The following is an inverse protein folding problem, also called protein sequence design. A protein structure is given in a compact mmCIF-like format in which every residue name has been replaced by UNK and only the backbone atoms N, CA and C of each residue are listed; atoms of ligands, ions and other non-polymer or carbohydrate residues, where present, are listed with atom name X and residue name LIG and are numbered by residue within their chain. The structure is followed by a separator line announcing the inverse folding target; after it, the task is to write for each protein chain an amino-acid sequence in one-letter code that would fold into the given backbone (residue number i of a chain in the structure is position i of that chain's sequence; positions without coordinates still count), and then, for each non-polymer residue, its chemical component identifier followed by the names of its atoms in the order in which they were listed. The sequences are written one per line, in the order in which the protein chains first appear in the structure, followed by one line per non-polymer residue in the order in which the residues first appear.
data_IF_528280564084
#
_entry.id   IF_528280564084
#
_cell.length_a   1.000
_cell.length_b   1.000
_cell.length_c   1.000
_cell.angle_alpha   90.00
_cell.angle_beta   90.00
_cell.angle_gamma   90.00
#
_symmetry.space_group_name_H-M   'P 1'
#
loop_
_entity.id
_entity.type
_entity.pdbx_description
1 polymer ?
#
# COMPACT_ATOMS: atom_id res chain seq x y z
N UNK A 1 -14.28 -11.42 11.96
CA UNK A 1 -13.61 -11.68 10.87
C UNK A 1 -12.32 -11.33 10.77
N UNK A 2 -11.54 -11.21 10.48
CA UNK A 2 -10.31 -10.77 9.90
C UNK A 2 -10.05 -9.55 9.52
N UNK A 3 -8.72 -8.80 10.01
CA UNK A 3 -9.17 -7.52 9.75
C UNK A 3 -9.20 -7.10 7.93
N UNK A 4 -9.39 -6.02 8.34
CA UNK A 4 -9.22 -5.64 6.51
C UNK A 4 -8.02 -4.55 5.99
N UNK A 5 -7.56 -4.96 4.86
CA UNK A 5 -6.54 -3.70 4.22
C UNK A 5 -7.05 -3.22 3.51
N UNK A 6 -7.12 -1.89 4.40
CA UNK A 6 -8.31 -1.06 3.94
C UNK A 6 -7.52 0.62 2.75
N UNK A 7 -6.47 0.48 3.23
CA UNK A 7 -5.46 1.69 2.21
C UNK A 7 -4.53 1.83 2.11
N UNK A 8 -3.92 2.39 1.40
CA UNK A 8 -2.76 2.45 1.20
C UNK A 8 -2.08 4.70 0.91
N UNK A 9 -1.32 5.14 1.72
CA UNK A 9 -0.97 6.72 1.34
C UNK A 9 0.48 6.32 0.98
N UNK A 10 0.25 6.93 -0.38
CA UNK A 10 1.53 8.04 -0.97
C UNK A 10 1.84 9.29 -0.72
N UNK A 11 2.86 9.79 -0.45
CA UNK A 11 3.37 11.34 -0.05
C UNK A 11 3.77 11.57 -1.46
N UNK A 12 3.56 12.37 -2.20
CA UNK A 12 3.80 13.32 -3.68
C UNK A 12 3.72 14.79 -3.08
N UNK A 13 4.83 15.15 -3.95
CA UNK A 13 4.46 16.58 -4.05
C UNK A 13 3.71 17.02 -4.94
N UNK A 14 3.22 16.20 -6.10
CA UNK A 14 2.04 16.34 -7.02
C UNK A 14 1.03 15.51 -6.81
N UNK A 15 0.90 15.81 -5.28
CA UNK A 15 -0.47 14.50 -4.97
C UNK A 15 -1.78 14.47 -5.62
N UNK A 16 -2.35 15.65 -6.41
CA UNK A 16 -3.75 15.82 -7.13
C UNK A 16 -2.94 14.76 -8.68
N UNK A 17 -2.25 15.09 -9.21
CA UNK A 17 -1.41 14.72 -10.18
C UNK A 17 -1.31 13.22 -10.24
N UNK A 18 -1.17 12.59 -9.17
CA UNK A 18 -0.97 11.04 -8.90
C UNK A 18 -1.66 10.53 -8.40
N UNK A 19 -2.71 10.79 -7.82
CA UNK A 19 -3.85 10.59 -7.61
C UNK A 19 -4.78 9.94 -9.29
N UNK A 20 -4.76 11.39 -9.65
CA UNK A 20 -5.61 11.45 -11.32
C UNK A 20 -4.90 10.02 -11.96
N UNK A 21 -3.11 10.09 -12.17
CA UNK A 21 -2.37 8.78 -12.48
C UNK A 21 -3.30 7.38 -12.75
N UNK A 22 -3.17 7.32 -11.27
CA UNK A 22 -4.58 5.65 -10.55
C UNK A 22 -5.82 6.20 -10.96
N UNK A 23 -6.69 7.12 -11.24
CA UNK A 23 -7.46 7.07 -11.63
C UNK A 23 -7.55 6.58 -13.22
N UNK A 24 -6.50 7.75 -13.81
CA UNK A 24 -6.69 6.97 -15.27
C UNK A 24 -5.91 5.77 -15.65
N UNK A 25 -5.40 5.31 -15.12
CA UNK A 25 -4.40 3.93 -15.31
C UNK A 25 -4.98 2.98 -15.25
N UNK A 26 -5.52 2.75 -13.97
CA UNK A 26 -6.20 1.33 -13.10
C UNK A 26 -7.48 1.82 -13.11
N UNK A 27 -8.17 2.66 -13.59
CA UNK A 27 -9.64 3.16 -13.21
C UNK A 27 -10.21 2.93 -11.61
N UNK A 28 -9.54 3.07 -10.66
CA UNK A 28 -9.66 3.94 -9.70
C UNK A 28 -10.84 4.83 -9.28
N UNK A 29 -11.42 5.31 -8.61
CA UNK A 29 -12.25 6.18 -8.66
C UNK A 29 -12.35 7.52 -7.48
N UNK A 30 -12.13 8.67 -7.69
CA UNK A 30 -12.21 9.52 -6.76
C UNK A 30 -13.50 9.44 -5.46
N UNK A 31 -13.56 9.84 -4.41
CA UNK A 31 -14.75 10.03 -3.59
C UNK A 31 -15.38 11.03 -4.15
N UNK A 32 -16.30 11.41 -4.20
CA UNK A 32 -17.38 12.56 -4.13
C UNK A 32 -17.59 13.46 -2.95
N UNK A 33 -17.37 12.86 -2.01
CA UNK A 33 -17.40 13.92 -0.86
C UNK A 33 -16.28 14.53 -0.10
N UNK A 34 -17.03 15.37 0.01
CA UNK A 34 -15.64 16.74 0.83
C UNK A 34 -14.91 16.35 1.86
N UNK A 35 -13.73 16.50 2.16
CA UNK A 35 -12.84 16.32 3.17
C UNK A 35 -12.13 17.43 3.93
N UNK A 36 -12.02 17.15 5.23
CA UNK A 36 -11.39 18.19 5.78
C UNK A 36 -9.55 18.33 5.30
N UNK A 37 -9.37 17.14 4.68
CA UNK A 37 -7.65 17.06 4.07
C UNK A 37 -7.54 17.40 3.06
N UNK A 38 -6.35 17.98 3.13
CA UNK A 38 -5.57 18.24 1.30
C UNK A 38 -5.33 16.68 0.77
N UNK A 39 -5.93 15.52 0.97
CA UNK A 39 -5.08 14.42 0.31
C UNK A 39 -6.67 14.37 -0.63
N UNK A 40 -6.21 13.86 -1.84
CA UNK A 40 -6.57 12.97 -2.64
C UNK A 40 -6.93 11.33 -2.95
N UNK A 41 -8.26 11.53 -2.41
CA UNK A 41 -8.82 10.05 -2.28
C UNK A 41 -9.30 9.15 -3.85
N UNK A 42 -8.56 7.92 -3.69
CA UNK A 42 -9.01 7.21 -5.08
C UNK A 42 -9.33 6.05 -4.10
N UNK A 43 -9.87 5.34 -4.93
CA UNK A 43 -10.38 3.67 -4.87
C UNK A 43 -10.77 3.03 -5.84
N UNK A 44 -10.60 1.25 -5.80
CA UNK A 44 -11.06 0.15 -6.31
C UNK A 44 -12.34 -0.29 -5.60
N UNK A 45 -13.22 0.28 -4.79
CA UNK A 45 -14.22 -0.04 -4.10
C UNK A 45 -14.04 -0.85 -2.87
N UNK A 46 -12.91 -1.63 -2.72
CA UNK A 46 -12.34 -2.03 -1.46
C UNK A 46 -10.94 -1.48 -0.90
N UNK A 47 -9.96 -1.19 -1.68
CA UNK A 47 -8.88 -0.66 -1.07
C UNK A 47 -8.92 1.13 -1.27
N UNK A 48 -8.72 1.97 -0.48
CA UNK A 48 -8.63 3.24 -1.11
C UNK A 48 -7.06 3.56 -1.17
N UNK A 49 -6.62 4.73 -2.29
CA UNK A 49 -4.94 5.21 -2.33
C UNK A 49 -5.01 6.55 -1.92
N UNK A 50 -4.71 6.63 -0.94
CA UNK A 50 -4.75 8.06 -0.28
C UNK A 50 -3.45 9.15 -0.78
N UNK A 51 -3.33 9.55 -1.62
CA UNK A 51 -2.47 10.52 -2.09
C UNK A 51 -2.46 11.98 -1.39
N UNK A 52 -1.06 11.95 -0.94
CA UNK A 52 -0.85 13.01 0.22
C UNK A 52 0.14 13.72 -0.10
N UNK A 53 -0.18 15.21 0.55
CA UNK A 53 0.91 16.53 0.09
C UNK A 53 2.15 15.74 0.83
N UNK A 54 3.02 16.19 0.51
CA UNK A 54 4.68 15.29 0.65
C UNK A 54 4.51 16.66 1.82
N UNK A 55 5.35 16.02 3.26
CA UNK A 55 5.95 16.77 4.06
C UNK A 55 7.43 16.89 3.83
N UNK A 56 8.00 18.42 3.95
CA UNK A 56 9.16 19.06 4.08
C UNK A 56 10.37 17.88 5.09
N UNK A 57 11.13 17.56 4.27
CA UNK A 57 12.61 16.50 4.84
C UNK A 57 11.53 14.81 5.30
N UNK A 58 10.46 14.78 4.31
CA UNK A 58 10.27 13.22 3.91
C UNK A 58 10.74 13.32 2.30
N UNK A 59 10.45 11.58 2.03
CA UNK A 59 11.06 10.93 0.81
C UNK A 59 9.42 11.16 -0.04
N UNK A 60 9.11 11.36 -1.17
CA UNK A 60 7.82 10.86 -1.98
C UNK A 60 7.64 9.22 -1.74
N UNK A 61 6.70 8.59 -2.21
CA UNK A 61 6.59 7.27 -2.23
C UNK A 61 5.38 7.01 -1.37
N UNK A 62 5.54 5.39 -0.77
CA UNK A 62 4.84 4.96 0.20
C UNK A 62 4.90 5.10 1.71
N UNK A 63 4.19 5.99 1.95
CA UNK A 63 4.40 6.38 3.40
C UNK A 63 3.47 5.45 4.46
N UNK A 64 2.45 4.82 4.32
CA UNK A 64 2.28 4.33 5.41
C UNK A 64 1.11 3.30 4.47
N UNK A 65 0.59 2.33 5.18
CA UNK A 65 -0.63 1.50 4.82
C UNK A 65 -1.87 1.52 6.18
N UNK A 66 -3.31 0.92 6.15
CA UNK A 66 -4.10 0.56 6.98
C UNK A 66 -4.74 -0.32 6.97
N UNK A 67 -5.29 -0.83 8.46
CA UNK A 67 -5.95 -1.66 8.95
C UNK A 67 -7.31 -1.24 9.30
N UNK A 68 -8.53 -1.60 9.02
CA UNK A 68 -9.87 -1.74 9.75
C UNK A 68 -10.18 -3.13 10.46
N UNK A 69 -10.62 -2.65 11.41
CA UNK A 69 -10.70 -3.99 12.68
C UNK A 69 -12.38 -4.04 12.81
N UNK A 70 -12.81 -4.62 13.53
CA UNK A 70 -14.38 -4.55 14.19
C UNK A 70 -14.22 -3.98 15.62
N UNK A 71 -13.22 -4.13 16.55
CA UNK A 71 -12.88 -3.61 17.63
C UNK A 71 -11.56 -2.99 17.99
N UNK A 72 -11.46 -1.55 17.78
CA UNK A 72 -10.37 -1.37 18.30
C UNK A 72 -9.21 -1.37 19.58
N UNK A 73 -10.52 -1.43 20.67
CA UNK A 73 -10.07 -1.48 22.16
C UNK A 73 -9.42 -2.83 21.99
N UNK A 74 -10.01 -4.07 21.58
CA UNK A 74 -9.63 -5.60 21.60
C UNK A 74 -8.72 -5.74 20.77
N UNK A 75 -8.37 -4.79 19.49
CA UNK A 75 -6.95 -5.03 19.20
C UNK A 75 -6.05 -4.35 19.39
N UNK A 76 -5.95 -3.31 20.34
CA UNK A 76 -4.85 -2.46 20.90
C UNK A 76 -4.70 -3.81 21.77
N UNK A 77 -5.47 -3.84 22.85
CA UNK A 77 -5.08 -5.28 23.74
C UNK A 77 -4.51 -6.44 23.21
N UNK A 78 -4.45 -6.48 21.95
CA UNK A 78 -3.96 -7.82 21.39
C UNK A 78 -2.58 -7.42 20.97
N UNK A 79 -2.29 -6.45 20.08
CA UNK A 79 -0.83 -5.76 20.13
C UNK A 79 0.01 -5.71 21.28
N UNK A 80 -0.48 -5.29 22.96
CA UNK A 80 0.09 -4.91 23.56
C UNK A 80 0.32 -6.36 24.62
N UNK A 81 -0.65 -7.30 23.76
CA UNK A 81 -0.26 -8.46 24.44
C UNK A 81 0.58 -9.35 23.79
N UNK A 82 1.07 -9.27 22.52
CA UNK A 82 1.85 -9.68 21.28
C UNK A 82 3.11 -9.33 21.74
N UNK A 83 3.34 -7.95 22.06
CA UNK A 83 4.28 -7.13 23.17
C UNK A 83 4.18 -5.78 23.46
N UNK A 84 4.71 -5.77 25.09
CA UNK A 84 4.15 -4.60 25.59
C UNK A 84 5.18 -3.49 24.79
N UNK A 85 6.06 -3.35 24.07
CA UNK A 85 6.95 -2.33 23.56
C UNK A 85 6.18 -1.69 22.60
N UNK A 86 5.16 -2.56 21.94
CA UNK A 86 4.86 -2.20 20.88
C UNK A 86 3.76 -0.39 21.28
N UNK A 87 3.59 0.53 20.51
CA UNK A 87 2.49 1.33 20.87
C UNK A 87 1.19 1.98 19.77
N UNK A 88 0.42 2.12 19.88
CA UNK A 88 -0.83 2.45 19.89
C UNK A 88 -1.12 4.27 20.11
N UNK A 89 -1.27 4.98 19.30
CA UNK A 89 -1.31 6.20 19.50
C UNK A 89 -2.15 6.44 18.39
N UNK A 90 -3.33 6.85 19.61
CA UNK A 90 -4.60 7.96 19.23
C UNK A 90 -4.84 8.95 18.09
N UNK A 91 -5.64 9.55 16.93
CA UNK A 91 -4.96 10.09 15.82
C UNK A 91 -6.12 11.13 15.80
N UNK A 92 -6.25 12.34 15.50
CA UNK A 92 -7.14 13.40 15.70
C UNK A 92 -8.72 13.12 15.03
N UNK A 93 -9.91 13.17 15.28
CA UNK A 93 -10.77 12.68 14.36
C UNK A 93 -10.90 13.32 13.00
N UNK A 94 -10.22 14.20 12.24
CA UNK A 94 -10.51 14.69 11.50
C UNK A 94 -9.40 13.85 10.23
N UNK A 95 -9.11 12.70 10.55
CA UNK A 95 -8.12 11.98 9.99
C UNK A 95 -9.48 10.73 9.49
N UNK A 96 -9.56 10.38 8.18
CA UNK A 96 -11.19 9.72 7.74
C UNK A 96 -10.75 7.92 7.40
N UNK A 97 -9.48 7.47 7.78
CA UNK A 97 -9.00 6.33 8.29
C UNK A 97 -8.17 6.43 9.16
N UNK A 98 -7.68 6.87 9.96
CA UNK A 98 -7.32 6.75 10.78
C UNK A 98 -7.18 7.16 12.30
N UNK A 99 -8.03 6.32 13.56
CA UNK A 99 -8.00 6.26 14.61
C UNK A 99 -7.01 6.37 15.28
N UNK A 100 -6.60 5.46 14.92
CA UNK A 100 -5.09 5.36 15.34
C UNK A 100 -3.95 5.30 15.12
N UNK A 101 -2.43 5.59 14.82
CA UNK A 101 -1.49 4.59 14.73
C UNK A 101 -0.47 4.57 15.14
N UNK A 102 -0.50 2.55 14.72
CA UNK A 102 0.45 2.08 15.83
C UNK A 102 1.59 1.37 14.64
N UNK A 103 2.46 0.70 15.09
CA UNK A 103 3.74 0.17 14.43
C UNK A 103 3.74 -1.27 14.71
N UNK A 104 4.50 -2.14 13.33
CA UNK A 104 4.71 -3.47 13.86
C UNK A 104 5.64 -3.88 14.71
N UNK A 105 6.52 -5.17 15.11
CA UNK A 105 7.88 -5.01 15.75
C UNK A 105 9.19 -4.71 14.83
N UNK A 106 9.16 -4.15 13.97
CA UNK A 106 10.45 -3.97 12.82
C UNK A 106 9.66 -2.34 12.67
N UNK A 107 9.29 -1.83 13.37
CA UNK A 107 8.81 -0.09 13.60
C UNK A 107 7.69 0.27 12.09
N UNK A 108 7.35 -0.55 11.44
CA UNK A 108 6.57 -0.13 10.00
C UNK A 108 5.21 0.21 10.20
N UNK A 109 4.72 1.64 10.24
CA UNK A 109 4.35 2.08 10.63
C UNK A 109 2.43 1.68 10.06
N UNK A 110 1.46 1.55 11.01
CA UNK A 110 -0.02 1.72 9.57
C UNK A 110 -0.66 2.14 10.61
N UNK A 111 -1.78 2.90 9.95
CA UNK A 111 -2.94 3.42 10.84
C UNK A 111 -4.30 2.11 11.13
N UNK A 112 -4.89 2.55 11.91
CA UNK A 112 -5.59 1.71 12.64
C UNK A 112 -7.09 2.47 12.33
N UNK A 113 -8.24 1.61 11.73
CA UNK A 113 -9.36 2.26 12.07
C UNK A 113 -10.45 0.91 12.20
N UNK A 114 -11.74 1.67 12.49
CA UNK A 114 -12.89 0.73 13.22
C UNK A 114 -14.19 0.45 12.30
N UNK A 115 -14.65 -0.13 11.70
CA UNK A 115 -15.39 -0.85 11.07
C UNK A 115 -17.23 0.54 11.43
N UNK A 116 -17.64 1.04 10.82
CA UNK A 116 -18.53 1.91 10.75
C UNK A 116 -18.35 2.83 11.92
N UNK A 117 -17.25 3.56 12.11
CA UNK A 117 -17.31 4.29 12.78
C UNK A 117 -17.84 6.09 11.51
N UNK A 118 -18.60 6.39 12.15
CA UNK A 118 -19.13 7.56 11.80
C UNK A 118 -17.94 8.60 11.08
N UNK A 119 -17.04 9.09 11.49
CA UNK A 119 -16.84 9.80 9.86
C UNK A 119 -15.37 8.44 9.13
N UNK A 120 -15.70 7.81 9.35
CA UNK A 120 -14.47 6.85 8.44
C UNK A 120 -15.77 5.88 7.73
N UNK A 121 -16.97 5.86 7.50
CA UNK A 121 -18.20 5.28 7.26
C UNK A 121 -18.30 5.71 5.48
N UNK A 122 -18.15 4.80 4.52
CA UNK A 122 -18.56 5.04 3.22
C UNK A 122 -17.84 5.60 2.30
N UNK A 123 -16.20 6.07 3.09
CA UNK A 123 -15.69 6.67 1.98
C UNK A 123 -14.81 5.74 0.66
N UNK A 124 -15.48 4.48 0.62
CA UNK A 124 -15.27 3.51 -0.35
C UNK A 124 -16.28 2.67 -0.68
N UNK A 125 -18.07 3.01 -0.09
CA UNK A 125 -18.99 2.26 -0.08
C UNK A 125 -19.51 3.01 -1.42
N UNK A 126 -19.39 4.35 -1.41
CA UNK A 126 -19.39 5.74 -2.53
C UNK A 126 -18.69 4.89 -3.92
N UNK A 127 -17.16 4.30 -4.14
CA UNK A 127 -17.06 4.08 -4.92
C UNK A 127 -17.23 2.55 -5.48
N UNK A 128 -18.27 2.38 -5.21
CA UNK A 128 -19.25 0.86 -5.52
C UNK A 128 -18.48 -0.49 -5.40
N UNK A 129 -18.76 -0.96 -3.94
CA UNK A 129 -18.00 -2.19 -3.49
C UNK A 129 -18.04 -3.21 -3.84
N UNK A 130 -18.12 -3.07 -5.42
CA UNK A 130 -17.68 -4.27 -6.50
C UNK A 130 -16.76 -4.35 -7.23
N UNK A 131 -15.96 -6.38 -7.57
CA UNK A 131 -14.82 -6.27 -7.85
C UNK A 131 -14.59 -5.43 -8.86
N UNK A 132 -13.87 -4.71 -9.46
CA UNK A 132 -12.90 -3.91 -10.67
C UNK A 132 -12.46 -4.92 -11.29
N UNK A 133 -12.32 -4.56 -12.66
CA UNK A 133 -11.28 -5.45 -13.61
C UNK A 133 -9.87 -5.06 -12.98
N UNK A 134 -10.06 -4.00 -12.46
CA UNK A 134 -8.29 -3.58 -11.87
C UNK A 134 -8.08 -3.15 -10.52
N UNK A 135 -7.85 -3.79 -9.76
CA UNK A 135 -7.41 -3.56 -8.54
C UNK A 135 -6.60 -3.73 -7.54
N UNK A 136 -6.25 -2.85 -6.59
CA UNK A 136 -5.22 -3.73 -5.80
C UNK A 136 -4.83 -4.90 -5.13
N UNK A 137 -4.12 -5.57 -5.49
CA UNK A 137 -4.05 -6.87 -4.97
C UNK A 137 -3.01 -7.57 -3.85
N UNK A 138 -2.05 -6.76 -3.96
CA UNK A 138 -1.48 -6.67 -2.57
C UNK A 138 -0.81 -5.58 -2.05
N UNK A 139 -0.04 -5.27 -0.85
CA UNK A 139 0.78 -4.48 -0.26
C UNK A 139 1.95 -5.28 0.33
N UNK A 140 3.44 -4.34 -0.70
CA UNK A 140 4.48 -5.13 -0.44
C UNK A 140 5.62 -4.61 0.74
N UNK A 141 6.03 -4.88 1.69
CA UNK A 141 6.69 -4.96 2.75
C UNK A 141 8.23 -5.76 3.11
N UNK A 142 9.11 -4.67 2.85
CA UNK A 142 10.28 -5.06 3.42
C UNK A 142 11.09 -5.28 4.84
N UNK A 143 11.29 -6.30 5.92
CA UNK A 143 11.94 -6.34 6.96
C UNK A 143 12.85 -7.42 7.39
N UNK A 144 13.79 -6.65 8.04
CA UNK A 144 14.79 -7.72 8.61
C UNK A 144 14.78 -8.92 9.50
N UNK A 145 13.23 -8.38 10.28
CA UNK A 145 12.05 -9.60 11.48
C UNK A 145 10.84 -10.35 10.56
N UNK A 146 10.77 -10.27 9.18
CA UNK A 146 9.70 -11.01 8.37
C UNK A 146 8.92 -11.59 9.23
N UNK A 147 9.36 -12.92 9.41
CA UNK A 147 8.94 -13.96 10.46
C UNK A 147 8.07 -13.11 11.37
N UNK A 148 8.73 -12.51 12.54
CA UNK A 148 8.12 -11.79 13.44
C UNK A 148 6.72 -10.96 13.53
N UNK A 149 6.86 -9.90 12.17
CA UNK A 149 6.26 -9.19 11.37
C UNK A 149 4.72 -10.11 11.10
N UNK A 150 5.25 -11.07 10.27
CA UNK A 150 4.34 -12.14 10.09
C UNK A 150 3.37 -12.83 10.96
N UNK A 151 3.95 -13.16 12.29
CA UNK A 151 3.10 -13.68 13.17
C UNK A 151 2.43 -13.11 13.96
N UNK A 152 3.34 -11.50 14.11
CA UNK A 152 2.09 -10.06 14.37
C UNK A 152 1.04 -9.75 13.72
N UNK A 153 1.17 -9.74 12.42
CA UNK A 153 -0.26 -10.02 11.38
C UNK A 153 -1.72 -10.65 11.58
N UNK A 154 -0.72 -11.78 11.60
CA UNK A 154 -1.62 -13.29 12.10
C UNK A 154 -2.72 -13.16 13.14
N UNK A 155 -1.50 -13.31 14.39
CA UNK A 155 -2.12 -13.14 15.71
C UNK A 155 -2.87 -11.71 16.53
N UNK A 156 -2.38 -10.79 15.72
CA UNK A 156 -3.01 -9.74 16.21
C UNK A 156 -4.36 -9.29 15.03
N UNK A 157 -4.25 -9.14 14.17
CA UNK A 157 -5.24 -8.64 13.11
C UNK A 157 -6.34 -9.89 12.70
N UNK A 158 -5.71 -11.32 12.55
CA UNK A 158 -6.61 -12.95 11.87
C UNK A 158 -6.08 -13.08 10.57
N UNK A 159 -5.28 -12.08 10.20
CA UNK A 159 -4.69 -12.43 8.77
C UNK A 159 -4.24 -14.12 8.82
N UNK A 160 -5.23 -14.51 7.06
CA UNK A 160 -4.63 -16.17 6.68
C UNK A 160 -3.18 -16.15 6.12
N UNK A 161 -2.34 -16.61 6.66
CA UNK A 161 -1.25 -17.20 6.10
C UNK A 161 -1.35 -18.04 4.79
N UNK A 162 -0.89 -17.53 3.92
CA UNK A 162 -0.72 -18.46 2.51
C UNK A 162 0.89 -19.48 2.30
N UNK A 163 1.00 -20.19 2.33
CA UNK A 163 2.21 -20.84 2.32
C UNK A 163 2.46 -21.45 0.73
N UNK A 164 3.50 -20.50 0.36
CA UNK A 164 4.64 -20.60 -0.98
C UNK A 164 5.70 -20.91 -0.38
N UNK A 165 6.52 -21.62 -1.75
CA UNK A 165 8.01 -22.08 -1.27
C UNK A 165 9.18 -20.91 -1.72
N UNK A 166 8.88 -19.67 -1.36
CA UNK A 166 9.97 -18.78 -1.90
C UNK A 166 10.35 -17.97 -1.06
N UNK A 167 10.28 -17.97 0.50
CA UNK A 167 10.69 -17.67 1.68
C UNK A 167 10.47 -16.35 2.36
N UNK A 168 8.99 -16.18 1.19
CA UNK A 168 8.31 -14.63 1.65
C UNK A 168 7.13 -15.27 2.61
N UNK A 169 6.63 -14.23 3.01
CA UNK A 169 5.52 -14.26 3.86
C UNK A 169 4.24 -13.71 3.16
N UNK A 170 2.70 -14.55 2.78
CA UNK A 170 1.66 -14.23 2.69
C UNK A 170 0.95 -14.04 3.58
N UNK A 171 0.42 -12.60 3.83
CA UNK A 171 -0.69 -12.88 4.81
C UNK A 171 -2.03 -12.31 3.89
N UNK A 172 -3.09 -13.13 4.27
CA UNK A 172 -4.28 -12.32 3.26
C UNK A 172 -5.60 -12.01 3.95
N UNK A 173 -5.94 -10.77 3.45
CA UNK A 173 -7.70 -10.79 4.57
C UNK A 173 -8.67 -11.21 3.58
N UNK A 174 -8.41 -12.08 2.82
CA UNK A 174 -9.41 -12.63 1.71
C UNK A 174 -9.45 -12.16 0.41
N UNK A 175 -9.28 -10.60 0.66
CA UNK A 175 -9.25 -9.99 -1.14
C UNK A 175 -7.98 -9.80 -1.41
N UNK A 176 -6.92 -8.35 -0.38
CA UNK A 176 -5.79 -8.19 -0.51
C UNK A 176 -4.70 -9.12 0.36
N UNK A 177 -3.44 -9.16 -0.17
CA UNK A 177 -2.57 -9.97 0.15
C UNK A 177 -1.61 -9.21 1.09
N UNK A 178 -0.84 -8.64 2.08
CA UNK A 178 0.15 -8.27 2.88
C UNK A 178 1.35 -8.98 2.50
N UNK A 179 2.41 -8.71 1.88
CA UNK A 179 3.24 -9.70 1.37
C UNK A 179 4.47 -8.84 2.59
N UNK A 180 5.21 -9.70 3.14
CA UNK A 180 6.19 -9.97 3.70
C UNK A 180 7.35 -10.05 3.19
N UNK A 181 8.52 -9.72 2.88
CA UNK A 181 9.84 -9.74 2.28
C UNK A 181 10.95 -9.83 2.86
N UNK A 182 11.89 -10.97 3.17
CA UNK A 182 12.59 -10.49 4.25
C UNK A 182 13.85 -9.62 3.76
N UNK A 183 14.30 -8.73 4.52
CA UNK A 183 15.20 -7.98 3.84
C UNK A 183 16.60 -8.34 4.63
N UNK A 184 17.72 -8.31 3.72
CA UNK A 184 18.82 -8.74 4.07
C UNK A 184 19.82 -7.31 3.30
N UNK A 185 21.07 -6.97 4.03
CA UNK A 185 21.87 -6.09 3.48
C UNK A 185 22.49 -6.18 2.64
N UNK A 186 22.08 -7.48 1.92
CA UNK A 186 22.77 -7.97 0.54
C UNK A 186 21.92 -7.43 -0.20
N UNK A 187 20.75 -6.79 -0.17
CA UNK A 187 19.66 -6.13 -0.98
C UNK A 187 19.62 -4.76 -0.85
N UNK A 188 21.10 -3.42 0.00
CA UNK A 188 21.21 -2.62 -0.31
C UNK A 188 21.64 -2.03 -1.27
N UNK A 189 21.47 -0.91 -2.09
CA UNK A 189 22.24 -0.81 -3.27
C UNK A 189 22.27 0.66 -2.95
N UNK A 190 23.24 1.69 -2.27
CA UNK A 190 23.26 3.01 -1.71
C UNK A 190 21.99 3.52 -1.32
N UNK A 191 21.92 4.56 -2.00
CA UNK A 191 21.27 5.56 -0.45
C UNK A 191 19.55 5.58 -1.03
N UNK A 192 19.22 4.73 -1.92
CA UNK A 192 17.96 4.60 -1.80
C UNK A 192 17.19 3.45 -3.11
N UNK A 193 16.19 2.23 -3.31
CA UNK A 193 14.96 1.93 -2.36
C UNK A 193 15.21 0.38 -1.53
N UNK A 194 16.15 0.02 -1.64
CA UNK A 194 16.27 -1.22 -1.13
C UNK A 194 16.35 -1.38 0.44
N UNK A 195 15.73 -0.01 0.62
CA UNK A 195 15.54 -0.45 2.96
C UNK A 195 14.22 -1.23 3.33
N UNK A 196 14.69 -1.40 4.76
CA UNK A 196 13.54 -1.48 4.95
C UNK A 196 12.81 -0.99 5.12
N UNK A 197 10.95 -1.65 5.24
CA UNK A 197 9.94 -0.55 5.02
C UNK A 197 8.91 -0.72 3.73
N UNK A 198 7.71 -0.30 3.64
CA UNK A 198 7.33 -0.33 2.17
C UNK A 198 8.06 -0.11 0.90
N UNK A 199 7.92 -1.29 0.35
CA UNK A 199 8.48 -1.23 -0.86
C UNK A 199 7.62 -1.30 -1.92
N UNK A 200 6.40 -1.81 -2.35
CA UNK A 200 5.38 -1.68 -3.58
C UNK A 200 3.81 -1.61 -3.22
N UNK A 201 3.22 -1.41 -4.06
CA UNK A 201 1.85 -2.17 -4.36
C UNK A 201 1.58 -2.72 -5.34
N UNK A 202 0.72 -4.15 -5.32
CA UNK A 202 -0.13 -4.65 -6.44
C UNK A 202 -0.89 -4.48 -6.94
N UNK A 203 -1.09 -4.26 -8.56
CA UNK A 203 -2.23 -4.26 -9.02
C UNK A 203 -2.70 -5.73 -9.63
N UNK A 204 -3.63 -6.36 -9.65
CA UNK A 204 -4.40 -7.52 -11.03
C UNK A 204 -5.52 -6.60 -12.07
N UNK A 205 -5.00 -7.11 -12.54
CA UNK A 205 -5.87 -6.28 -14.11
C UNK A 205 -6.23 -7.11 -14.90
N UNK A 206 -7.11 -7.05 -15.89
CA UNK A 206 -8.13 -7.90 -16.76
C UNK A 206 -6.25 -8.25 -18.21
N UNK A 207 -5.86 -7.43 -18.24
CA UNK A 207 -4.62 -7.68 -19.07
C UNK A 207 -3.63 -6.80 -18.91
N UNK A 208 -2.42 -6.96 -18.77
CA UNK A 208 -1.02 -6.16 -18.73
C UNK A 208 -0.90 -5.57 -20.36
N UNK A 209 -1.25 -6.64 -21.55
CA UNK A 209 -1.02 -5.72 -22.40
C UNK A 209 -2.09 -4.07 -22.70
N UNK A 210 -3.19 -4.52 -22.09
CA UNK A 210 -4.46 -3.55 -22.24
C UNK A 210 -3.57 -2.28 -21.49
N UNK A 211 -2.86 -2.64 -20.33
CA UNK A 211 -2.48 -1.83 -19.23
C UNK A 211 -0.99 -1.12 -19.95
N UNK A 212 -0.38 -1.53 -20.89
CA UNK A 212 0.98 -1.30 -21.50
C UNK A 212 0.22 0.18 -22.52
N UNK A 213 -1.04 -0.09 -23.17
CA UNK A 213 -1.50 0.42 -24.12
C UNK A 213 -2.06 1.83 -23.78
N UNK A 214 -3.05 1.99 -22.14
CA UNK A 214 -3.32 2.74 -21.69
C UNK A 214 -2.51 3.43 -21.31
N UNK A 215 -1.27 3.04 -20.72
CA UNK A 215 -0.14 4.01 -19.84
C UNK A 215 0.81 4.59 -21.52
N UNK A 216 0.49 4.05 -22.46
CA UNK A 216 1.01 4.81 -23.59
C UNK A 216 0.17 6.08 -24.34
N UNK A 217 -1.27 5.38 -23.70
CA UNK A 217 -2.47 6.66 -24.46
C UNK A 217 -2.16 7.53 -23.68
N UNK A 218 -1.87 7.71 -22.26
CA UNK A 218 -1.81 8.34 -21.00
C UNK A 218 -0.89 9.53 -21.15
N UNK A 219 0.02 8.68 -21.14
CA UNK A 219 1.28 9.97 -21.48
C UNK A 219 1.64 10.45 -22.52
N UNK A 220 1.03 10.02 -23.92
CA UNK A 220 0.35 10.62 -25.33
C UNK A 220 -0.32 11.93 -24.80
N UNK A 221 -1.07 11.63 -24.23
CA UNK A 221 -2.64 12.41 -23.65
C UNK A 221 -1.73 13.70 -22.46
N UNK A 222 -0.91 13.13 -22.09
CA UNK A 222 -0.14 14.06 -21.14
C UNK A 222 0.83 13.29 -20.35
N UNK A 223 2.44 14.22 -21.16
CA UNK A 223 3.64 13.96 -20.82
C UNK A 223 4.31 13.46 -19.45
N UNK A 224 3.14 14.71 -18.53
CA UNK A 224 3.58 14.82 -16.90
C UNK A 224 2.68 13.20 -16.23
N UNK A 225 2.22 12.49 -16.88
CA UNK A 225 1.52 11.17 -16.44
C UNK A 225 2.70 10.22 -16.54
N UNK A 226 3.97 10.63 -17.23
CA UNK A 226 5.18 9.21 -17.03
C UNK A 226 5.55 8.97 -15.91
N UNK A 227 5.74 7.58 -15.62
CA UNK A 227 6.35 6.83 -14.29
C UNK A 227 7.62 7.42 -14.28
N UNK A 228 8.23 7.29 -13.68
CA UNK A 228 9.77 7.53 -13.30
C UNK A 228 10.60 6.15 -14.14
N UNK A 229 11.29 6.06 -14.09
CA UNK A 229 12.31 5.19 -15.57
C UNK A 229 12.56 4.27 -14.23
N UNK A 230 12.84 3.34 -14.21
CA UNK A 230 13.02 1.83 -13.96
C UNK A 230 14.74 1.63 -14.53
N UNK A 231 15.32 0.99 -13.80
CA UNK A 231 16.65 0.52 -14.06
C UNK A 231 17.72 1.34 -14.67
N UNK A 232 17.61 2.30 -13.76
CA UNK A 232 18.60 3.50 -14.19
C UNK A 232 19.89 3.77 -13.58
N UNK A 233 20.72 3.29 -14.25
CA UNK A 233 22.04 3.26 -13.78
C UNK A 233 22.49 1.99 -12.95
N UNK A 234 23.77 1.76 -12.63
CA UNK A 234 23.80 0.31 -11.43
C UNK A 234 23.22 -0.12 -10.18
N UNK A 235 22.89 0.99 -9.93
CA UNK A 235 21.33 0.81 -8.53
C UNK A 235 20.06 0.73 -8.88
N UNK A 236 19.88 1.28 -9.69
CA UNK A 236 18.44 1.02 -10.79
C UNK A 236 18.56 -0.21 -11.44
N UNK A 237 19.49 -0.61 -11.79
CA UNK A 237 19.71 -2.04 -12.22
C UNK A 237 19.09 -2.56 -11.17
N UNK A 238 19.96 -2.87 -10.70
CA UNK A 238 20.07 -3.95 -8.99
C UNK A 238 18.83 -3.70 -8.20
N UNK A 239 18.22 -2.87 -7.79
CA UNK A 239 16.93 -2.64 -7.16
C UNK A 239 15.51 -3.20 -8.72
N UNK A 240 15.86 -2.81 -10.34
CA UNK A 240 14.66 -3.52 -10.88
C UNK A 240 15.37 -5.03 -10.61
N UNK A 241 15.66 -5.75 -10.56
CA UNK A 241 16.17 -7.13 -10.48
C UNK A 241 15.67 -8.06 -8.92
N UNK A 242 15.93 -7.05 -8.30
CA UNK A 242 15.42 -7.30 -6.90
C UNK A 242 13.37 -6.86 -7.19
N UNK A 243 13.38 -5.98 -7.69
CA UNK A 243 11.72 -5.96 -8.11
C UNK A 243 10.36 -7.01 -8.66
N UNK A 244 11.52 -7.18 -9.90
CA UNK A 244 11.41 -8.39 -10.27
C UNK A 244 11.30 -10.04 -10.10
N UNK A 245 12.70 -9.95 -8.68
CA UNK A 245 12.16 -11.28 -8.04
C UNK A 245 10.28 -11.52 -7.42
N UNK A 246 9.73 -10.51 -7.81
CA UNK A 246 7.98 -10.64 -6.92
C UNK A 246 7.50 -11.74 -7.69
N UNK A 247 6.79 -12.80 -6.81
CA UNK A 247 6.14 -13.76 -7.65
C UNK A 247 5.10 -13.58 -7.56
N UNK A 248 4.30 -12.34 -7.50
CA UNK A 248 3.27 -12.41 -7.59
C UNK A 248 2.49 -11.63 -8.86
N UNK A 249 3.39 -10.66 -9.69
CA UNK A 249 2.83 -9.95 -10.87
C UNK A 249 4.17 -10.16 -12.10
N UNK A 250 3.54 -10.04 -12.93
CA UNK A 250 4.42 -10.11 -14.27
C UNK A 250 5.15 -8.81 -14.71
N UNK A 251 4.30 -7.97 -14.71
CA UNK A 251 4.96 -6.38 -15.25
C UNK A 251 5.14 -5.07 -13.92
N UNK A 252 5.88 -4.82 -14.47
CA UNK A 252 6.81 -3.83 -13.33
C UNK A 252 6.79 -1.92 -14.16
N UNK A 253 6.29 -1.48 -12.86
CA UNK A 253 6.35 0.03 -13.52
C UNK A 253 6.53 0.76 -12.32
N UNK A 254 6.49 2.11 -12.70
CA UNK A 254 6.21 3.17 -11.51
C UNK A 254 5.13 4.22 -11.56
N UNK A 255 4.68 4.59 -10.14
CA UNK A 255 3.81 5.92 -11.19
C UNK A 255 4.98 7.25 -11.33
N UNK A 256 4.05 8.89 -10.92
CA UNK A 256 4.67 9.70 -11.42
C UNK A 256 6.01 10.05 -10.19
N UNK A 257 5.86 9.57 -9.31
CA UNK A 257 7.07 9.79 -7.99
C UNK A 257 7.83 9.02 -8.03
N UNK A 258 7.71 7.30 -8.45
CA UNK A 258 8.96 6.78 -8.38
C UNK A 258 7.99 5.67 -7.45
N UNK A 259 7.32 5.54 -7.02
CA UNK A 259 6.30 4.53 -6.61
C UNK A 259 6.06 2.97 -6.98
N UNK A 260 6.76 2.30 -6.38
CA UNK A 260 6.93 0.55 -7.23
C UNK A 260 5.31 -0.24 -7.50
N UNK A 261 5.36 -0.29 -8.86
CA UNK A 261 3.79 -1.21 -8.72
C UNK A 261 3.99 -2.23 -9.69
N UNK A 262 3.45 -3.46 -9.02
CA UNK A 262 3.47 -4.48 -10.08
C UNK A 262 2.28 -4.78 -10.47
N UNK A 263 2.22 -5.25 -11.01
CA UNK A 263 1.34 -5.73 -12.17
C UNK A 263 0.84 -7.41 -12.56
N UNK A 264 -0.04 -8.00 -12.29
CA UNK A 264 -0.67 -9.13 -12.18
C UNK A 264 -1.78 -9.29 -13.04
N UNK A 265 -2.11 -10.60 -14.05
CA UNK A 265 -3.45 -11.29 -14.53
C UNK A 265 -4.23 -11.64 -13.39
#
# INVERSE_FOLDING_TARGET
MPAKLNHVAIASDQYPLNARFYESLFGMKTSSKPRPSRSVVVGDGYVGLNSIPRREGRCSGIDHFGIEVDDLDDTIARITKFDAKLEAVKRPPVRPFAAWSAHDPDCNVFDLSQRNIDFQKDVYAELGGETRPRHISHIALRTPQAERCADFYVNVFGLTRQNRPDGNFYLSDGRVTLMIIPWKIGDYYGQDPARSGLDHIGFKVESVEQVKKDMQFLIGENPLMHGRPLGYGEEGEARLKLFQKCPLGCFHLTDIEGTLIDVAE
#
